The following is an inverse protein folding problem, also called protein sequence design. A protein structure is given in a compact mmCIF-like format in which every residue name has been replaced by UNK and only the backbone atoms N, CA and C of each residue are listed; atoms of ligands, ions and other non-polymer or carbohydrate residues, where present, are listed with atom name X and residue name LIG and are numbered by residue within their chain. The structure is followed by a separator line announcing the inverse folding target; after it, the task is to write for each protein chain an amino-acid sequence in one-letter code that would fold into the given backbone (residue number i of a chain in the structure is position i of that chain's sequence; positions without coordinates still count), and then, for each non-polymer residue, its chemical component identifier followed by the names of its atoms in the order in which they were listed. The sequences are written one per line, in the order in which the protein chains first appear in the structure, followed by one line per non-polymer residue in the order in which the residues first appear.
data_IF_728987287924
#
_entry.id   IF_728987287924
#
_cell.length_a   1.000
_cell.length_b   1.000
_cell.length_c   1.000
_cell.angle_alpha   90.00
_cell.angle_beta   90.00
_cell.angle_gamma   90.00
#
_symmetry.space_group_name_H-M   'P 1'
#
loop_
_entity.id
_entity.type
_entity.pdbx_description
1 polymer ?
#
# COMPACT_ATOMS: atom_id res chain seq x y z
N UNK A 1 -20.84 13.87 -4.93
CA UNK A 1 -20.58 12.08 -5.50
C UNK A 1 -20.58 11.76 -6.80
N UNK A 2 -19.56 10.87 -7.16
CA UNK A 2 -18.98 10.70 -8.89
C UNK A 2 -19.83 9.56 -9.18
N UNK A 3 -20.10 8.47 -8.32
CA UNK A 3 -21.19 7.08 -8.42
C UNK A 3 -22.00 6.89 -7.76
N UNK A 4 -22.61 6.10 -7.87
CA UNK A 4 -23.92 5.49 -6.74
C UNK A 4 -23.18 3.94 -6.56
N UNK A 5 -22.75 3.64 -5.50
CA UNK A 5 -22.32 2.28 -4.79
C UNK A 5 -23.68 0.99 -5.02
N UNK A 6 -23.49 0.35 -5.21
CA UNK A 6 -24.80 -0.71 -5.21
C UNK A 6 -25.31 -0.86 -3.64
N UNK A 7 -26.38 -1.38 -3.39
CA UNK A 7 -26.78 -0.96 -2.00
C UNK A 7 -26.83 -2.47 -1.60
N UNK A 8 -27.41 -3.79 -2.62
CA UNK A 8 -27.08 -5.03 -2.47
C UNK A 8 -26.18 -6.10 -2.56
N UNK A 9 -25.76 -6.88 -1.89
CA UNK A 9 -25.06 -7.90 -2.31
C UNK A 9 -25.34 -8.92 -3.31
N UNK A 10 -24.99 -8.12 -4.54
CA UNK A 10 -24.96 -9.56 -5.82
C UNK A 10 -24.14 -10.36 -5.56
N UNK A 11 -24.28 -11.47 -5.99
CA UNK A 11 -23.86 -12.69 -5.45
C UNK A 11 -22.12 -12.43 -6.57
N UNK A 12 -22.23 -11.67 -7.16
CA UNK A 12 -20.77 -11.52 -7.99
C UNK A 12 -19.95 -10.57 -7.07
N UNK A 13 -20.29 -10.21 -5.58
CA UNK A 13 -19.40 -9.71 -5.12
C UNK A 13 -17.86 -10.32 -4.49
N UNK A 14 -16.84 -9.67 -4.83
CA UNK A 14 -15.71 -10.38 -3.94
C UNK A 14 -14.61 -9.59 -2.90
N UNK A 15 -14.39 -10.50 -2.16
CA UNK A 15 -12.98 -9.74 -1.26
C UNK A 15 -11.99 -9.09 -1.92
N UNK A 16 -11.60 -9.04 -3.26
CA UNK A 16 -10.48 -8.01 -3.97
C UNK A 16 -11.16 -7.41 -4.41
N UNK A 17 -12.78 -6.48 -4.01
CA UNK A 17 -12.79 -4.97 -3.88
C UNK A 17 -12.45 -4.40 -2.80
N UNK A 18 -12.20 -4.99 -2.16
CA UNK A 18 -11.60 -3.71 -0.75
C UNK A 18 -10.32 -3.16 -1.57
N UNK A 19 -9.40 -3.72 -2.55
CA UNK A 19 -8.22 -3.29 -3.06
C UNK A 19 -8.71 -2.24 -4.27
N UNK A 20 -9.86 -1.35 -3.98
CA UNK A 20 -10.37 -0.66 -4.85
C UNK A 20 -10.30 0.62 -3.17
N UNK A 21 -10.83 0.45 -1.85
CA UNK A 21 -10.72 1.35 -1.34
C UNK A 21 -9.37 1.44 -0.72
N UNK A 22 -7.96 0.30 -0.52
CA UNK A 22 -7.07 0.41 -1.07
C UNK A 22 -6.23 1.30 -1.42
N UNK A 23 -6.48 1.14 -2.63
CA UNK A 23 -5.81 1.64 -3.50
C UNK A 23 -6.24 3.36 -3.59
N UNK A 24 -7.27 3.88 -3.36
CA UNK A 24 -7.82 4.94 -3.10
C UNK A 24 -7.24 5.75 -1.27
N UNK A 25 -7.01 4.60 -0.77
CA UNK A 25 -6.05 5.31 0.64
C UNK A 25 -4.67 5.54 0.37
N UNK A 26 -3.79 4.87 -0.80
CA UNK A 26 -2.64 4.88 -1.37
C UNK A 26 -2.61 5.84 -2.05
N UNK A 27 -3.84 6.19 -2.70
CA UNK A 27 -3.60 7.11 -3.79
C UNK A 27 -2.94 8.68 -2.63
N UNK A 28 -4.18 9.15 -1.77
CA UNK A 28 -4.32 10.15 -0.70
C UNK A 28 -2.42 9.93 -0.11
N UNK A 29 -1.50 9.20 0.53
CA UNK A 29 -0.59 8.27 0.71
C UNK A 29 0.49 9.34 -0.40
N UNK A 30 -0.05 8.94 -1.87
CA UNK A 30 0.59 9.30 -2.98
C UNK A 30 1.21 11.41 -2.89
N UNK A 31 -0.12 11.53 -2.30
CA UNK A 31 -0.35 12.89 -2.39
C UNK A 31 0.42 13.79 -1.61
N UNK A 32 0.50 12.64 -0.35
CA UNK A 32 1.29 13.27 1.48
C UNK A 32 2.66 13.39 0.75
N UNK A 33 3.20 12.64 -0.19
CA UNK A 33 4.83 12.86 -0.46
C UNK A 33 5.02 14.43 -1.26
N UNK A 34 4.54 14.85 -1.66
CA UNK A 34 4.51 16.11 -2.27
C UNK A 34 4.56 17.02 -0.70
N UNK A 35 3.84 16.67 -0.18
CA UNK A 35 4.06 17.28 1.56
C UNK A 35 5.65 16.96 2.40
N UNK A 36 5.77 15.60 1.78
CA UNK A 36 6.85 15.25 2.82
C UNK A 36 8.08 15.75 2.46
N UNK A 37 8.38 15.88 0.83
CA UNK A 37 9.13 15.93 0.26
C UNK A 37 9.76 17.71 -0.37
N UNK A 38 8.37 17.92 -0.46
CA UNK A 38 8.61 19.44 -0.81
C UNK A 38 8.17 20.71 -0.13
N UNK A 39 7.73 20.29 1.32
CA UNK A 39 7.33 21.15 2.35
C UNK A 39 9.10 21.03 3.35
N UNK A 40 9.29 22.02 3.72
CA UNK A 40 10.45 22.25 5.04
C UNK A 40 9.54 21.59 6.38
N UNK A 41 10.00 20.96 7.07
CA UNK A 41 9.33 20.87 8.32
C UNK A 41 10.49 19.99 9.28
N UNK A 42 10.95 21.57 10.26
CA UNK A 42 12.46 21.62 11.15
C UNK A 42 11.65 20.74 12.63
N UNK A 43 10.54 20.89 12.61
CA UNK A 43 10.18 20.83 14.05
C UNK A 43 9.25 18.85 14.52
N UNK A 44 9.60 18.34 13.31
CA UNK A 44 8.98 17.29 13.11
C UNK A 44 9.42 15.83 11.95
N UNK A 45 9.65 14.93 11.91
CA UNK A 45 10.26 13.92 11.43
C UNK A 45 9.08 13.98 10.22
N UNK A 46 8.15 14.49 10.01
CA UNK A 46 6.86 14.76 9.31
C UNK A 46 6.21 15.81 9.13
N UNK A 47 5.86 15.97 7.90
CA UNK A 47 4.92 17.33 7.47
C UNK A 47 3.73 17.58 8.80
N UNK A 48 3.33 18.80 8.89
CA UNK A 48 2.69 19.12 10.17
C UNK A 48 1.72 20.22 9.08
N UNK A 49 0.30 20.69 9.82
CA UNK A 49 -0.51 21.55 9.24
C UNK A 49 0.26 22.78 9.16
N UNK A 50 0.73 23.29 10.39
CA UNK A 50 1.67 24.35 10.30
C UNK A 50 2.60 24.72 9.07
N UNK A 51 3.27 23.91 9.11
CA UNK A 51 4.40 23.74 8.03
C UNK A 51 3.37 24.29 6.86
N UNK A 52 2.72 23.99 6.64
CA UNK A 52 2.01 24.03 5.65
C UNK A 52 0.96 25.22 5.16
N UNK A 53 0.78 25.84 6.72
CA UNK A 53 0.04 27.34 6.90
C UNK A 53 1.21 28.28 6.45
N UNK A 54 2.37 28.26 7.29
CA UNK A 54 3.61 28.93 6.75
C UNK A 54 3.99 29.20 5.08
N UNK A 55 4.26 27.80 4.83
CA UNK A 55 4.43 27.42 3.04
C UNK A 55 3.96 28.33 2.69
N UNK A 56 2.20 28.16 2.99
CA UNK A 56 1.12 29.33 1.81
C UNK A 56 1.83 30.78 2.45
N UNK A 57 1.44 30.85 3.15
CA UNK A 57 2.41 32.92 3.72
C UNK A 57 3.27 33.09 2.70
N UNK A 58 4.54 32.61 2.88
CA UNK A 58 5.99 32.83 2.85
C UNK A 58 6.76 31.97 2.04
N UNK A 59 6.36 30.98 1.29
CA UNK A 59 6.91 29.79 0.39
C UNK A 59 6.83 30.41 -1.48
N UNK A 60 7.65 30.15 -2.61
CA UNK A 60 7.28 29.73 -3.56
C UNK A 60 6.25 29.19 -4.00
N UNK A 61 5.74 30.21 -5.21
CA UNK A 61 4.23 29.48 -6.10
C UNK A 61 4.47 28.24 -6.36
N UNK A 62 5.38 27.42 -6.70
CA UNK A 62 5.09 26.17 -6.90
C UNK A 62 5.09 25.20 -5.22
N UNK A 63 5.60 25.74 -4.42
CA UNK A 63 5.58 25.27 -2.96
C UNK A 63 3.78 25.23 -2.42
N UNK A 64 3.12 26.61 -3.16
CA UNK A 64 1.75 26.60 -2.81
C UNK A 64 0.62 25.85 -3.60
N UNK A 65 1.19 26.01 -4.65
CA UNK A 65 0.61 25.07 -5.36
C UNK A 65 0.77 23.05 -5.09
N UNK A 66 1.76 23.29 -4.94
CA UNK A 66 2.02 22.02 -4.31
C UNK A 66 1.25 21.18 -3.28
N UNK A 67 1.22 22.19 -2.11
CA UNK A 67 0.38 21.90 -0.78
C UNK A 67 -1.02 21.89 -0.77
N UNK A 68 -1.66 22.94 -1.99
CA UNK A 68 -3.09 22.95 -2.07
C UNK A 68 -3.46 22.00 -3.08
N UNK A 69 -2.85 21.58 -4.17
CA UNK A 69 -2.94 20.32 -4.73
C UNK A 69 -2.57 18.90 -3.80
N UNK A 70 -1.88 18.76 -2.86
CA UNK A 70 -1.82 17.59 -2.25
C UNK A 70 -2.92 17.72 -1.09
N UNK A 71 -3.36 19.13 -0.42
CA UNK A 71 -4.38 19.06 0.55
C UNK A 71 -5.45 18.58 -0.43
N UNK A 72 -5.99 18.87 -1.79
CA UNK A 72 -6.90 18.82 -2.46
C UNK A 72 -6.97 17.22 -2.58
N UNK A 73 -5.96 16.75 -2.99
CA UNK A 73 -5.60 15.37 -3.43
C UNK A 73 -5.97 13.91 -2.38
N UNK A 74 -5.39 14.36 -0.70
CA UNK A 74 -5.52 13.91 0.52
C UNK A 74 -7.01 13.52 1.06
N UNK A 75 -7.73 15.03 0.98
CA UNK A 75 -9.12 15.39 0.93
C UNK A 75 -9.88 14.05 0.18
N UNK A 76 -10.23 14.76 -1.07
CA UNK A 76 -10.62 13.78 -2.23
C UNK A 76 -10.69 12.28 -2.26
N UNK A 77 -9.37 11.99 -1.83
CA UNK A 77 -8.85 10.49 -1.93
C UNK A 77 -9.22 9.49 -0.61
N UNK A 78 -8.81 10.20 0.39
CA UNK A 78 -9.61 10.35 1.73
C UNK A 78 -10.85 10.04 1.97
N UNK A 79 -11.71 10.45 1.39
CA UNK A 79 -13.20 10.34 1.41
C UNK A 79 -13.88 9.03 0.71
N UNK A 80 -13.00 9.35 -0.89
CA UNK A 80 -13.10 7.95 -1.65
C UNK A 80 -12.62 6.81 -0.54
N UNK A 81 -11.61 6.62 0.14
CA UNK A 81 -11.20 5.71 0.82
C UNK A 81 -12.16 4.91 1.60
N UNK A 82 -12.55 5.98 2.88
CA UNK A 82 -13.89 5.39 3.32
C UNK A 82 -15.21 5.09 3.31
N UNK A 83 -15.64 6.08 1.68
CA UNK A 83 -16.89 5.43 1.08
C UNK A 83 -16.82 3.65 0.56
N UNK A 84 -15.46 3.95 0.27
CA UNK A 84 -15.52 2.31 -0.28
C UNK A 84 -15.16 1.19 0.52
N UNK A 85 -14.56 1.83 1.84
CA UNK A 85 -14.81 0.79 3.21
C UNK A 85 -15.78 0.51 3.38
N UNK A 86 -16.31 1.39 4.25
CA UNK A 86 -17.89 1.20 4.84
C UNK A 86 -18.64 -0.05 3.55
N UNK A 87 -18.52 1.05 2.30
CA UNK A 87 -19.38 -0.11 1.56
C UNK A 87 -18.84 -1.75 1.00
N UNK A 88 -17.16 -2.15 1.10
CA UNK A 88 -17.03 -3.38 1.20
C UNK A 88 -17.17 -4.06 3.02
N UNK A 89 -16.81 -3.18 3.81
CA UNK A 89 -17.25 -3.95 5.25
C UNK A 89 -18.74 -4.36 5.01
N UNK A 90 -19.79 -3.84 4.67
CA UNK A 90 -21.19 -3.85 4.44
C UNK A 90 -21.59 -5.08 3.23
N UNK A 91 -21.13 -5.20 2.80
CA UNK A 91 -20.95 -6.21 1.48
C UNK A 91 -20.21 -7.20 2.32
N UNK A 92 -19.30 -7.15 2.90
CA UNK A 92 -18.57 -8.62 3.58
C UNK A 92 -19.06 -9.11 4.47
N UNK A 93 -20.07 -8.36 5.63
CA UNK A 93 -20.62 -9.08 6.18
C UNK A 93 -21.84 -9.88 5.94
N UNK A 94 -22.50 -9.18 4.82
CA UNK A 94 -23.52 -9.98 3.83
C UNK A 94 -23.12 -11.07 3.23
N UNK A 95 -22.14 -11.05 2.79
CA UNK A 95 -21.27 -12.55 1.96
C UNK A 95 -20.62 -13.71 2.75
N UNK A 96 -21.10 -13.26 4.39
CA UNK A 96 -20.08 -14.42 5.09
C UNK A 96 -21.29 -15.11 5.43
N UNK A 97 -22.58 -14.68 4.72
CA UNK A 97 -24.05 -15.46 5.29
C UNK A 97 -24.44 -16.32 4.06
N UNK A 98 -23.49 -16.18 3.16
CA UNK A 98 -23.98 -16.59 1.35
C UNK A 98 -22.81 -18.55 1.18
N UNK A 99 -23.70 -19.22 0.91
CA UNK A 99 -22.43 -20.66 0.64
C UNK A 99 -21.24 -20.30 -0.30
N UNK A 100 -21.47 -19.44 -0.87
CA UNK A 100 -20.03 -19.14 -1.93
C UNK A 100 -19.26 -18.63 -0.71
N UNK A 101 -19.62 -17.85 0.24
CA UNK A 101 -18.27 -17.59 1.20
C UNK A 101 -17.77 -19.19 1.71
N UNK A 102 -18.68 -19.87 1.81
CA UNK A 102 -18.22 -21.53 2.36
C UNK A 102 -17.65 -21.95 1.26
N UNK A 103 -18.17 -21.66 0.15
CA UNK A 103 -16.97 -22.41 -1.26
C UNK A 103 -15.56 -21.52 -0.93
N UNK A 104 -15.45 -20.33 -0.57
CA UNK A 104 -14.45 -19.71 -0.65
C UNK A 104 -13.09 -20.21 0.41
N UNK A 105 -14.16 -20.23 1.20
CA UNK A 105 -12.93 -20.90 2.52
C UNK A 105 -12.46 -22.33 2.50
N UNK A 106 -13.43 -23.09 2.17
CA UNK A 106 -12.85 -24.35 1.56
C UNK A 106 -11.95 -24.36 0.36
N UNK A 107 -11.24 -23.07 -0.52
CA UNK A 107 -10.38 -22.98 -1.81
C UNK A 107 -8.97 -22.00 -1.18
N UNK A 108 -8.17 -22.31 -2.62
CA UNK A 108 -6.98 -21.73 -1.96
C UNK A 108 -6.98 -20.23 -2.32
N UNK A 109 -8.27 -19.85 -2.95
CA UNK A 109 -8.92 -18.15 -3.06
C UNK A 109 -9.18 -17.84 -1.46
N UNK A 110 -9.68 -18.45 -0.37
CA UNK A 110 -9.38 -18.26 0.86
C UNK A 110 -8.52 -17.27 1.56
N UNK A 111 -7.46 -16.89 0.94
CA UNK A 111 -6.38 -16.30 1.03
C UNK A 111 -6.95 -14.86 0.61
N UNK A 112 -7.79 -14.33 -0.35
CA UNK A 112 -8.39 -13.22 -0.93
C UNK A 112 -9.22 -12.68 0.32
N UNK A 113 -9.38 -12.75 1.69
CA UNK A 113 -9.83 -12.57 2.91
C UNK A 113 -8.99 -11.86 3.44
N UNK A 114 -7.72 -11.39 3.14
CA UNK A 114 -6.66 -10.86 3.81
C UNK A 114 -6.80 -9.67 3.26
N UNK A 115 -7.37 -9.07 2.33
CA UNK A 115 -7.92 -7.72 1.41
C UNK A 115 -8.60 -7.24 2.77
N UNK A 116 -9.38 -7.49 3.33
CA UNK A 116 -9.88 -7.38 5.00
C UNK A 116 -8.58 -6.01 5.60
N UNK A 117 -8.15 -6.97 5.88
CA UNK A 117 -7.02 -6.81 7.70
C UNK A 117 -6.03 -5.90 6.29
N UNK A 118 -5.49 -6.68 5.17
CA UNK A 118 -4.82 -5.32 4.38
C UNK A 118 -5.35 -3.68 4.48
N UNK A 119 -6.72 -3.76 4.18
CA UNK A 119 -7.55 -2.57 3.85
C UNK A 119 -7.25 -1.53 5.17
N UNK A 120 -7.98 -2.33 6.40
CA UNK A 120 -7.77 -1.43 7.58
C UNK A 120 -6.71 -1.25 7.96
N UNK A 121 -5.52 -1.88 7.74
CA UNK A 121 -4.03 -1.13 8.33
C UNK A 121 -3.94 -0.04 7.45
N UNK A 122 -4.35 0.37 6.00
CA UNK A 122 -4.24 1.41 5.42
C UNK A 122 -5.24 2.67 5.87
N UNK A 123 -6.17 2.01 6.54
CA UNK A 123 -7.10 2.92 7.55
C UNK A 123 -6.59 3.61 8.37
N UNK A 124 -5.49 3.38 9.33
CA UNK A 124 -4.96 3.61 9.88
C UNK A 124 -4.02 5.00 9.37
N UNK A 125 -3.34 4.20 8.44
CA UNK A 125 -2.21 5.34 7.88
C UNK A 125 -2.96 6.84 7.21
N UNK A 126 -4.47 6.16 6.56
CA UNK A 126 -4.81 7.46 5.98
C UNK A 126 -6.00 7.89 7.23
N UNK A 127 -5.75 7.84 7.97
CA UNK A 127 -6.35 8.51 9.79
C UNK A 127 -5.15 9.09 9.97
N UNK A 128 -3.99 9.20 10.55
CA UNK A 128 -2.90 9.67 10.43
C UNK A 128 -2.81 10.59 9.35
N UNK A 129 -2.38 10.56 8.25
CA UNK A 129 -1.95 11.69 7.17
C UNK A 129 -3.28 12.99 7.19
N UNK A 130 -4.65 12.54 7.42
CA UNK A 130 -5.66 13.35 7.73
C UNK A 130 -5.20 14.15 9.16
N UNK A 131 -5.04 13.43 9.89
CA UNK A 131 -4.47 14.42 11.15
C UNK A 131 -3.49 15.59 10.98
N UNK A 132 -2.19 14.64 10.36
CA UNK A 132 -0.84 15.49 10.18
C UNK A 132 -1.75 16.79 8.92
N UNK A 133 -2.51 16.44 8.26
CA UNK A 133 -2.18 17.59 7.24
C UNK A 133 -3.78 18.60 7.79
N UNK A 134 -4.44 18.23 8.22
CA UNK A 134 -6.09 19.13 8.66
C UNK A 134 -5.81 19.14 9.90
N UNK A 135 -5.50 18.34 11.20
CA UNK A 135 -5.13 18.85 12.39
C UNK A 135 -4.84 19.97 12.89
N UNK A 136 -4.56 21.26 13.07
CA UNK A 136 -3.97 21.86 14.02
C UNK A 136 -3.61 21.17 15.46
N UNK A 137 -1.88 21.53 15.69
CA UNK A 137 -1.42 21.07 16.86
C UNK A 137 -1.12 19.50 17.21
N UNK A 138 -1.59 18.81 16.22
CA UNK A 138 -1.58 17.35 16.08
C UNK A 138 -0.22 16.48 16.85
N UNK A 139 0.53 17.20 16.63
CA UNK A 139 2.10 16.87 17.16
C UNK A 139 2.19 17.29 18.69
N UNK A 140 1.50 17.83 18.89
CA UNK A 140 1.44 18.08 20.62
C UNK A 140 1.00 16.54 21.49
N UNK A 141 0.24 16.04 21.01
CA UNK A 141 -0.39 14.83 21.67
C UNK A 141 0.05 13.72 21.08
N UNK A 142 1.36 13.57 20.06
CA UNK A 142 1.74 12.38 19.37
C UNK A 142 1.71 11.46 19.65
N UNK A 143 2.58 11.81 21.08
CA UNK A 143 2.90 10.10 21.83
C UNK A 143 1.80 9.78 22.70
N UNK A 144 0.93 10.10 22.57
CA UNK A 144 -0.24 9.38 23.21
C UNK A 144 -0.68 8.76 21.75
N UNK A 145 -1.30 9.18 20.78
CA UNK A 145 -1.50 8.56 19.56
C UNK A 145 -0.82 7.24 19.59
N UNK A 146 0.54 7.09 19.19
CA UNK A 146 1.40 6.04 19.46
C UNK A 146 0.87 4.70 19.62
N UNK A 147 1.09 4.79 20.95
CA UNK A 147 0.32 3.56 21.95
C UNK A 147 -0.73 3.01 21.32
N UNK A 148 -1.46 3.81 20.58
CA UNK A 148 -3.52 3.39 20.23
C UNK A 148 -3.36 2.88 19.11
N UNK A 149 -2.17 3.49 17.90
CA UNK A 149 -2.21 2.81 17.30
C UNK A 149 -1.58 1.46 16.76
N UNK A 150 -0.21 1.23 17.59
CA UNK A 150 0.84 0.05 17.47
C UNK A 150 -0.64 -0.84 18.41
N UNK A 151 -1.74 -0.59 19.12
CA UNK A 151 -2.72 -1.35 19.49
C UNK A 151 -3.95 -1.76 18.71
N UNK A 152 -3.45 -1.10 17.66
CA UNK A 152 -4.96 -0.58 16.55
C UNK A 152 -4.36 -1.55 15.24
N UNK A 153 -3.04 -1.84 14.85
CA UNK A 153 -2.47 -2.42 14.42
C UNK A 153 -2.16 -4.09 14.60
N UNK A 154 -1.66 -4.14 16.15
CA UNK A 154 -1.80 -5.35 16.79
C UNK A 154 -2.78 -6.26 16.84
N UNK A 155 -4.37 -5.43 16.61
CA UNK A 155 -5.16 -6.34 16.43
C UNK A 155 -5.90 -6.65 15.22
N UNK A 156 -5.40 -5.66 14.05
CA UNK A 156 -5.82 -6.14 12.48
C UNK A 156 -4.57 -7.11 12.12
N UNK A 157 -3.35 -7.09 12.81
CA UNK A 157 -2.40 -8.10 12.74
C UNK A 157 -3.12 -9.78 13.24
N UNK A 158 -3.48 -9.64 14.44
CA UNK A 158 -4.18 -10.66 15.22
C UNK A 158 -5.51 -11.52 14.35
N UNK A 159 -6.73 -10.41 13.45
CA UNK A 159 -7.10 -11.00 12.49
C UNK A 159 -6.46 -11.56 11.63
N UNK A 160 -5.55 -10.86 10.77
CA UNK A 160 -4.95 -11.59 9.76
C UNK A 160 -4.14 -12.60 10.23
N UNK A 161 -3.57 -12.87 11.01
CA UNK A 161 -2.76 -14.05 11.59
C UNK A 161 -4.14 -15.11 11.88
N UNK A 162 -4.99 -14.94 12.21
CA UNK A 162 -6.27 -15.79 12.82
C UNK A 162 -7.00 -16.25 11.39
N UNK A 163 -7.11 -15.24 10.13
CA UNK A 163 -7.45 -16.53 8.50
C UNK A 163 -6.10 -16.86 8.13
N UNK A 164 -4.93 -16.66 8.36
CA UNK A 164 -3.35 -17.67 7.73
C UNK A 164 -3.52 -18.92 8.75
N UNK A 165 -3.77 -18.85 9.98
CA UNK A 165 -4.15 -20.04 10.84
C UNK A 165 -5.49 -20.87 10.27
N UNK A 166 -6.20 -20.11 9.88
CA UNK A 166 -7.28 -21.01 9.23
C UNK A 166 -7.06 -21.87 7.86
N UNK A 167 -6.44 -21.04 7.28
CA UNK A 167 -6.17 -21.45 5.81
C UNK A 167 -4.44 -22.79 5.94
N UNK A 168 -4.10 -22.30 6.66
CA UNK A 168 -2.70 -22.99 6.60
C UNK A 168 -2.86 -24.66 7.60
N UNK A 169 -4.10 -24.26 8.54
CA UNK A 169 -4.59 -25.45 9.49
C UNK A 169 -5.02 -26.14 8.34
N UNK A 170 -6.11 -25.71 7.77
CA UNK A 170 -6.55 -26.44 6.26
C UNK A 170 -5.59 -27.17 5.15
N UNK A 171 -4.92 -26.68 4.66
CA UNK A 171 -3.86 -27.21 3.69
C UNK A 171 -2.81 -27.55 3.86
N UNK A 172 -2.12 -27.49 5.29
CA UNK A 172 -0.68 -28.14 5.55
C UNK A 172 -1.36 -29.15 6.59
N UNK A 173 -2.36 -29.89 7.35
CA UNK A 173 -3.11 -30.70 8.41
C UNK A 173 -3.84 -31.50 7.25
N UNK A 174 -4.38 -31.06 6.84
CA UNK A 174 -5.71 -31.97 5.44
C UNK A 174 -5.47 -32.23 4.33
N UNK A 175 -4.20 -31.04 3.83
CA UNK A 175 -4.42 -30.93 2.04
C UNK A 175 -5.10 -30.38 1.66
N UNK A 176 -5.18 -30.43 0.18
CA UNK A 176 -6.73 -30.05 -0.84
C UNK A 176 -6.13 -28.77 -0.83
N UNK A 177 -5.03 -28.03 -1.24
CA UNK A 177 -3.74 -27.56 -2.13
C UNK A 177 -4.57 -27.39 -3.30
N UNK A 178 -4.85 -26.85 -4.40
CA UNK A 178 -4.93 -26.87 -5.76
C UNK A 178 -3.89 -26.43 -6.63
N UNK A 179 -2.77 -27.17 -6.53
CA UNK A 179 -1.64 -26.61 -7.37
C UNK A 179 -1.76 -26.06 -8.65
N UNK A 180 -2.82 -26.57 -9.44
CA UNK A 180 -2.86 -26.36 -10.94
C UNK A 180 -3.72 -24.73 -10.97
N UNK A 181 -5.34 -24.66 -10.02
CA UNK A 181 -5.85 -23.69 -10.02
C UNK A 181 -4.81 -22.47 -9.27
N UNK A 182 -4.11 -22.54 -8.87
CA UNK A 182 -3.30 -21.43 -8.32
C UNK A 182 -1.82 -21.21 -9.32
N UNK A 183 -2.64 -20.53 -10.81
CA UNK A 183 -1.80 -19.93 -11.62
C UNK A 183 -1.91 -18.47 -11.49
N UNK A 184 -2.18 -18.14 -10.15
CA UNK A 184 -1.88 -16.76 -10.19
C UNK A 184 -1.32 -15.96 -8.82
N UNK A 185 -1.04 -14.69 -8.81
CA UNK A 185 -0.49 -14.61 -7.76
C UNK A 185 -1.37 -13.68 -6.32
N UNK A 186 -2.64 -13.83 -6.73
CA UNK A 186 -3.29 -13.77 -5.89
C UNK A 186 -2.95 -14.18 -4.35
N UNK A 187 -2.37 -15.20 -4.14
CA UNK A 187 -1.91 -16.09 -3.25
C UNK A 187 -0.75 -14.93 -2.11
N UNK A 188 -0.15 -14.17 -3.03
CA UNK A 188 0.52 -12.72 -2.56
C UNK A 188 -0.01 -11.57 -1.69
N UNK A 189 -1.78 -11.70 -1.25
CA UNK A 189 -2.56 -11.47 -0.35
C UNK A 189 -1.77 -11.43 0.73
N UNK A 190 -1.65 -12.59 1.45
CA UNK A 190 -1.07 -12.87 2.59
C UNK A 190 -0.03 -12.27 3.37
N UNK A 191 1.40 -11.93 2.31
CA UNK A 191 2.49 -11.42 2.08
C UNK A 191 1.97 -9.52 1.82
N UNK A 192 1.39 -9.36 1.46
CA UNK A 192 1.11 -8.02 1.57
C UNK A 192 0.37 -7.34 2.25
N UNK A 193 -0.80 -7.99 2.86
CA UNK A 193 -1.56 -7.78 4.34
C UNK A 193 -0.65 -7.33 5.69
N UNK A 194 0.60 -8.57 5.89
CA UNK A 194 2.17 -8.51 6.72
C UNK A 194 2.77 -7.35 6.68
N UNK A 195 3.26 -7.45 4.99
CA UNK A 195 3.91 -6.31 5.21
C UNK A 195 3.31 -4.60 5.53
N UNK A 196 2.36 -4.39 4.86
CA UNK A 196 1.02 -3.51 5.56
C UNK A 196 1.25 -3.23 6.93
N UNK A 197 0.71 -4.33 7.68
CA UNK A 197 0.84 -4.12 8.78
C UNK A 197 2.28 -3.64 9.85
N UNK A 198 3.20 -3.99 8.79
CA UNK A 198 4.48 -4.03 9.61
C UNK A 198 4.78 -2.74 8.98
N UNK A 199 4.84 -1.99 8.24
CA UNK A 199 4.78 -0.71 7.82
C UNK A 199 3.92 0.30 8.77
N UNK A 200 3.00 -0.23 8.95
CA UNK A 200 2.02 0.32 9.89
C UNK A 200 2.68 0.62 11.37
N UNK A 201 3.14 -0.68 11.92
CA UNK A 201 3.87 -1.05 13.02
C UNK A 201 5.56 -0.05 13.34
N UNK A 202 5.76 0.18 11.82
CA UNK A 202 7.00 0.75 12.13
C UNK A 202 7.12 2.33 12.13
N UNK A 203 6.02 2.50 11.82
CA UNK A 203 6.16 4.38 11.81
C UNK A 203 6.44 4.65 13.71
N UNK A 204 5.78 4.11 15.23
CA UNK A 204 6.40 4.91 15.72
C UNK A 204 7.95 4.84 16.09
N UNK A 205 8.37 3.34 15.56
CA UNK A 205 9.92 3.68 15.58
C UNK A 205 10.78 4.71 15.16
N UNK A 206 10.05 5.59 14.17
CA UNK A 206 10.74 6.45 13.27
C UNK A 206 10.29 7.95 13.71
N UNK A 207 9.26 7.68 14.89
CA UNK A 207 8.97 9.15 15.10
C UNK A 207 8.75 9.48 16.67
N UNK A 208 8.96 8.28 17.74
CA UNK A 208 7.91 8.74 18.84
C UNK A 208 9.72 9.00 19.15
N UNK A 209 9.71 9.79 20.76
CA UNK A 209 10.64 9.80 21.64
C UNK A 209 10.80 8.89 22.86
N UNK A 210 9.69 8.17 23.08
CA UNK A 210 9.89 7.44 23.95
C UNK A 210 10.06 5.83 23.36
N UNK A 211 11.27 5.53 24.14
CA UNK A 211 12.07 4.82 24.04
C UNK A 211 11.56 3.39 23.95
N UNK A 212 10.26 2.77 25.22
CA UNK A 212 9.49 1.87 25.16
C UNK A 212 8.78 1.73 23.72
N UNK A 213 8.19 2.47 23.32
CA UNK A 213 7.23 2.75 22.27
C UNK A 213 8.19 2.17 21.07
N UNK A 214 9.32 2.84 21.07
CA UNK A 214 10.27 2.51 19.93
C UNK A 214 10.52 1.16 19.63
N UNK A 215 10.97 0.76 21.03
CA UNK A 215 11.27 -0.64 20.80
C UNK A 215 10.07 -1.82 20.68
N UNK A 216 9.06 -1.55 21.24
CA UNK A 216 7.83 -2.54 20.91
C UNK A 216 7.67 -2.48 19.13
N UNK A 217 7.39 -1.18 18.65
CA UNK A 217 7.40 -0.83 17.02
C UNK A 217 8.33 -1.72 16.62
N UNK A 218 10.00 -1.47 16.85
CA UNK A 218 11.09 -2.24 16.02
C UNK A 218 10.56 -3.71 15.95
N UNK A 219 10.24 -4.16 17.45
CA UNK A 219 9.88 -5.29 17.32
C UNK A 219 8.94 -6.31 16.79
N UNK A 220 7.83 -5.70 17.09
CA UNK A 220 6.36 -5.84 16.18
C UNK A 220 6.50 -5.82 14.65
N UNK A 221 6.69 -4.73 14.10
CA UNK A 221 6.97 -4.48 12.58
C UNK A 221 8.14 -5.60 12.02
N UNK A 222 9.06 -5.57 13.28
CA UNK A 222 10.21 -6.76 12.36
C UNK A 222 9.99 -8.16 12.29
N UNK A 223 8.70 -8.41 13.31
CA UNK A 223 7.61 -9.61 13.07
C UNK A 223 7.04 -9.85 12.30
N UNK A 224 6.23 -8.57 12.19
CA UNK A 224 5.02 -8.85 10.33
C UNK A 224 6.23 -9.15 9.30
N UNK A 225 7.27 -8.14 9.23
CA UNK A 225 8.05 -7.96 8.17
C UNK A 225 8.58 -9.56 7.79
N UNK A 226 9.22 -9.96 8.93
CA UNK A 226 9.60 -11.29 8.72
C UNK A 226 8.78 -12.30 7.95
N UNK A 227 7.03 -12.23 8.81
CA UNK A 227 6.07 -13.06 8.29
C UNK A 227 5.85 -12.80 6.75
N UNK A 228 5.81 -11.90 6.05
CA UNK A 228 5.64 -11.10 4.87
C UNK A 228 6.64 -11.88 4.36
N UNK A 229 7.87 -11.57 4.36
CA UNK A 229 8.85 -12.01 3.83
C UNK A 229 9.01 -13.59 3.70
N UNK A 230 9.01 -13.93 4.13
CA UNK A 230 8.94 -15.57 4.14
C UNK A 230 7.43 -16.60 3.17
N UNK A 231 6.37 -15.95 3.85
CA UNK A 231 5.18 -15.80 3.45
C UNK A 231 5.21 -15.67 1.54
N UNK A 232 5.93 -14.27 1.29
CA UNK A 232 5.98 -13.57 -0.05
C UNK A 232 7.15 -14.56 -0.98
N UNK A 233 8.02 -15.12 -0.30
CA UNK A 233 9.04 -16.12 -0.97
C UNK A 233 8.48 -17.40 -1.46
N UNK A 234 7.90 -18.17 -0.26
CA UNK A 234 7.05 -19.06 -0.78
C UNK A 234 5.94 -19.15 -1.82
N UNK A 235 5.22 -18.18 -1.66
CA UNK A 235 3.99 -17.95 -2.75
C UNK A 235 4.61 -17.43 -4.13
N UNK A 236 5.57 -16.76 -4.18
CA UNK A 236 6.43 -16.37 -5.20
C UNK A 236 6.88 -18.15 -6.04
N UNK A 237 7.60 -18.42 -5.45
CA UNK A 237 8.18 -20.53 -5.99
C UNK A 237 7.14 -20.70 -6.28
N UNK A 238 5.68 -21.14 -5.34
CA UNK A 238 4.83 -21.76 -5.94
C UNK A 238 3.96 -21.18 -6.84
N UNK A 239 3.86 -19.94 -7.37
CA UNK A 239 2.99 -19.12 -8.28
C UNK A 239 3.76 -18.95 -9.80
N UNK A 240 5.25 -19.18 -9.84
CA UNK A 240 5.74 -19.34 -11.04
C UNK A 240 5.88 -20.66 -11.15
N UNK A 241 5.63 -21.71 -10.54
CA UNK A 241 5.74 -22.87 -11.07
C UNK A 241 4.44 -23.23 -11.65
N UNK A 242 3.33 -22.78 -11.04
CA UNK A 242 2.08 -23.42 -11.53
C UNK A 242 2.01 -22.55 -12.94
N UNK A 243 2.16 -21.10 -12.89
CA UNK A 243 1.96 -20.21 -14.39
C UNK A 243 2.93 -21.40 -15.04
N UNK A 244 4.03 -21.18 -14.75
CA UNK A 244 5.04 -21.93 -16.19
C UNK A 244 4.37 -23.69 -16.74
N UNK A 245 3.62 -24.32 -15.55
CA UNK A 245 3.02 -25.52 -15.77
C UNK A 245 1.72 -25.33 -16.89
N UNK A 246 0.31 -24.24 -15.92
CA UNK A 246 -0.23 -24.12 -16.91
C UNK A 246 -0.57 -23.06 -17.22
N UNK A 247 0.06 -21.92 -17.62
CA UNK A 247 0.20 -20.55 -18.04
C UNK A 247 -0.85 -19.64 -17.36
N UNK A 248 -1.11 -18.56 -17.12
CA UNK A 248 -1.09 -17.55 -15.81
C UNK A 248 -2.95 -17.52 -16.29
N UNK A 249 -4.07 -17.38 -15.24
CA UNK A 249 -5.10 -17.44 -15.33
C UNK A 249 -5.21 -15.30 -15.71
N UNK A 250 -6.04 -14.90 -16.89
CA UNK A 250 -5.87 -14.09 -17.64
C UNK A 250 -6.77 -12.91 -16.32
N UNK A 251 -7.73 -13.17 -15.85
CA UNK A 251 -8.50 -12.68 -15.15
C UNK A 251 -7.97 -11.54 -14.18
N UNK A 252 -6.53 -12.80 -13.55
CA UNK A 252 -6.20 -12.35 -12.25
C UNK A 252 -4.35 -11.78 -12.56
N UNK A 253 -4.14 -12.00 -13.98
CA UNK A 253 -2.61 -11.26 -14.16
C UNK A 253 -2.05 -10.24 -13.54
N UNK A 254 -3.32 -9.09 -13.19
CA UNK A 254 -2.68 -8.12 -12.40
C UNK A 254 -1.88 -8.33 -11.15
N UNK A 255 -2.33 -9.62 -10.80
CA UNK A 255 -1.94 -9.91 -9.45
C UNK A 255 -0.29 -9.94 -9.44
N UNK A 256 0.41 -10.27 -10.59
CA UNK A 256 1.53 -10.22 -11.06
C UNK A 256 2.70 -8.91 -10.63
N UNK A 257 1.94 -7.73 -10.19
CA UNK A 257 2.68 -6.56 -9.68
C UNK A 257 2.40 -6.13 -8.63
N UNK A 258 1.39 -7.26 -7.47
CA UNK A 258 1.61 -6.65 -6.39
C UNK A 258 2.81 -7.29 -5.30
N UNK A 259 3.74 -7.85 -6.42
CA UNK A 259 5.05 -7.82 -5.67
C UNK A 259 5.59 -6.27 -5.58
N UNK A 260 5.34 -5.25 -6.61
CA UNK A 260 5.73 -4.23 -6.49
C UNK A 260 5.57 -3.04 -4.84
N UNK A 261 3.99 -3.04 -4.99
CA UNK A 261 3.63 -2.58 -3.21
C UNK A 261 4.22 -3.14 -1.95
N UNK A 262 4.25 -4.74 -1.90
CA UNK A 262 4.72 -5.64 -1.18
C UNK A 262 6.66 -4.94 -1.11
N UNK A 263 7.27 -5.02 -1.97
CA UNK A 263 8.76 -4.29 -1.73
C UNK A 263 8.47 -2.58 -1.44
N UNK A 264 7.84 -2.30 -1.81
CA UNK A 264 7.29 -0.79 -1.59
C UNK A 264 7.40 -0.64 -0.05
N UNK A 265 6.55 -1.54 0.60
CA UNK A 265 6.11 -1.37 2.35
C UNK A 265 7.31 -1.96 3.43
N UNK A 266 7.74 -2.82 2.38
CA UNK A 266 9.12 -3.70 3.81
C UNK A 266 10.17 -2.55 3.32
N UNK A 267 10.31 -1.85 2.28
CA UNK A 267 11.63 -0.48 2.15
C UNK A 267 11.24 0.41 3.25
N UNK A 268 9.86 0.92 3.09
CA UNK A 268 9.51 1.97 4.15
C UNK A 268 9.71 1.50 5.25
N UNK A 269 8.86 0.47 5.74
CA UNK A 269 9.71 -0.47 7.23
C UNK A 269 11.32 -0.35 7.80
N UNK A 270 12.01 -0.87 6.45
CA UNK A 270 13.39 -0.88 6.84
C UNK A 270 13.43 0.72 6.72
N UNK A 271 13.22 1.51 5.92
CA UNK A 271 13.67 3.02 6.45
C UNK A 271 13.10 3.35 7.71
N UNK A 272 11.72 3.08 8.06
CA UNK A 272 11.68 3.62 9.48
C UNK A 272 12.62 3.07 10.45
N UNK A 273 12.58 1.56 10.86
CA UNK A 273 13.23 1.03 11.24
C UNK A 273 15.15 1.73 11.85
N UNK A 274 15.64 1.55 10.41
CA UNK A 274 16.96 2.02 10.73
C UNK A 274 16.50 3.68 11.00
N UNK A 275 15.64 4.34 10.76
CA UNK A 275 15.23 5.82 11.36
C UNK A 275 15.22 5.74 12.95
N UNK A 276 14.06 4.21 13.46
CA UNK A 276 14.68 4.26 15.11
C UNK A 276 15.66 3.37 15.70
N UNK A 277 16.37 2.77 15.17
CA UNK A 277 18.03 2.66 15.62
C UNK A 277 18.67 3.41 15.22
N UNK A 278 18.58 4.58 14.62
CA UNK A 278 19.94 5.46 14.36
C UNK A 278 19.49 7.04 15.76
N UNK A 279 18.10 6.95 15.92
CA UNK A 279 17.68 7.92 16.97
C UNK A 279 17.96 7.71 18.48
N UNK A 280 17.72 6.22 18.53
CA UNK A 280 17.67 5.85 19.63
C UNK A 280 18.86 4.51 20.83
N UNK A 281 19.59 4.01 19.30
CA UNK A 281 20.48 2.95 19.91
C UNK A 281 21.93 3.13 19.33
N UNK A 282 22.20 4.61 18.64
CA UNK A 282 23.58 4.56 18.55
C UNK A 282 23.85 3.96 16.98
N UNK A 283 23.27 3.58 16.19
CA UNK A 283 23.31 2.79 15.31
C UNK A 283 24.52 3.33 14.19
N UNK A 284 25.69 2.92 13.30
CA UNK A 284 25.86 4.01 12.60
C UNK A 284 25.53 3.95 10.98
N UNK A 285 24.60 3.08 10.78
CA UNK A 285 23.76 3.19 9.13
C UNK A 285 23.95 4.31 8.46
N UNK A 286 25.07 4.65 7.87
CA UNK A 286 25.34 5.65 7.05
C UNK A 286 24.32 5.86 5.67
N UNK A 287 24.53 6.94 5.14
CA UNK A 287 23.30 7.21 4.06
C UNK A 287 23.99 6.51 2.68
N UNK A 288 25.00 5.90 2.64
CA UNK A 288 25.15 4.86 1.40
C UNK A 288 24.34 3.93 1.82
N UNK A 289 23.83 3.14 2.98
CA UNK A 289 23.40 1.71 3.14
C UNK A 289 21.87 2.08 2.74
N UNK A 290 21.60 3.37 3.09
CA UNK A 290 20.00 3.62 2.87
C UNK A 290 19.74 3.68 1.17
N UNK A 291 20.75 4.47 0.40
CA UNK A 291 20.54 4.73 -1.03
C UNK A 291 20.78 2.79 -1.61
N UNK A 292 21.72 2.39 -1.07
CA UNK A 292 21.91 0.72 -1.72
C UNK A 292 20.82 0.32 -1.35
N UNK A 293 19.70 0.42 -0.33
CA UNK A 293 18.42 -0.63 -0.44
C UNK A 293 17.54 -0.03 -1.28
N UNK A 294 17.45 1.27 -1.28
CA UNK A 294 16.67 2.21 -2.41
C UNK A 294 16.57 1.81 -3.29
N UNK A 295 17.74 1.37 -3.84
CA UNK A 295 18.38 1.30 -5.50
C UNK A 295 17.79 -0.17 -5.54
N UNK A 296 17.98 -1.07 -4.64
CA UNK A 296 17.80 -3.19 -5.03
C UNK A 296 16.60 -3.30 -5.24
N UNK A 297 16.14 -2.46 -4.15
CA UNK A 297 14.41 -2.61 -4.04
C UNK A 297 13.62 -2.33 -5.24
N UNK A 298 14.07 -0.93 -5.68
CA UNK A 298 13.48 -0.12 -7.07
C UNK A 298 14.02 -0.62 -8.02
N UNK A 299 14.98 -1.44 -8.37
CA UNK A 299 15.33 -2.30 -9.23
C UNK A 299 14.47 -3.89 -9.21
N UNK A 300 14.23 -4.44 -8.58
CA UNK A 300 13.37 -5.74 -7.74
C UNK A 300 11.83 -5.08 -8.24
N UNK A 301 11.69 -4.07 -7.91
CA UNK A 301 10.62 -3.52 -8.72
C UNK A 301 10.18 -3.04 -9.50
N UNK A 302 11.31 -2.86 -10.38
CA UNK A 302 10.95 -2.59 -12.08
C UNK A 302 11.02 -3.79 -12.82
N UNK A 303 11.98 -4.53 -12.43
CA UNK A 303 11.58 -5.91 -12.94
C UNK A 303 10.37 -7.04 -12.83
N UNK A 304 9.88 -6.65 -11.79
CA UNK A 304 8.26 -7.41 -11.33
C UNK A 304 7.63 -7.00 -12.50
N UNK A 305 7.30 -5.38 -12.66
CA UNK A 305 6.81 -4.14 -13.05
C UNK A 305 6.94 -4.49 -14.73
N UNK A 306 8.09 -5.12 -15.17
CA UNK A 306 8.22 -5.12 -16.81
C UNK A 306 7.94 -6.66 -17.02
N UNK A 307 8.32 -7.96 -16.11
CA UNK A 307 7.57 -9.28 -16.17
C UNK A 307 5.91 -8.96 -16.71
N UNK A 308 5.36 -8.76 -15.57
CA UNK A 308 4.08 -8.29 -15.28
C UNK A 308 3.00 -7.51 -16.48
N UNK A 309 4.40 -6.62 -16.97
CA UNK A 309 3.80 -5.32 -18.24
C UNK A 309 3.67 -6.53 -19.62
N UNK A 310 4.86 -7.55 -19.82
CA UNK A 310 5.47 -8.06 -20.65
C UNK A 310 3.54 -9.67 -20.88
N UNK A 311 3.41 -10.12 -19.64
CA UNK A 311 2.00 -11.13 -19.45
C UNK A 311 0.68 -9.81 -19.84
N UNK A 312 0.17 -9.16 -19.17
CA UNK A 312 -0.20 -8.17 -19.12
C UNK A 312 -0.99 -7.67 -20.89
N UNK A 313 0.14 -7.51 -21.62
CA UNK A 313 0.46 -6.99 -22.70
C UNK A 313 -0.18 -7.80 -23.50
N UNK A 314 0.49 -9.11 -23.87
CA UNK A 314 0.22 -10.29 -23.91
C UNK A 314 -1.42 -11.05 -24.22
N UNK A 315 -2.23 -10.69 -23.11
CA UNK A 315 -3.50 -10.79 -22.68
C UNK A 315 -4.50 -9.94 -23.16
N UNK A 316 -4.02 -8.86 -23.72
CA UNK A 316 -4.72 -7.67 -24.08
C UNK A 316 -5.22 -6.99 -23.00
N UNK A 317 -4.87 -7.06 -21.85
CA UNK A 317 -5.53 -6.89 -20.28
C UNK A 317 -6.44 -5.87 -20.22
N UNK A 318 -5.57 -4.66 -20.86
CA UNK A 318 -5.98 -3.48 -20.68
C UNK A 318 -7.23 -3.38 -21.68
N UNK A 319 -7.32 -3.52 -22.69
CA UNK A 319 -8.41 -3.64 -23.68
C UNK A 319 -9.64 -4.06 -23.16
N UNK A 320 -9.47 -5.12 -22.37
CA UNK A 320 -10.12 -6.08 -21.81
C UNK A 320 -11.00 -5.75 -20.82
N UNK A 321 -10.35 -5.66 -19.39
CA UNK A 321 -10.66 -5.49 -18.08
C UNK A 321 -10.39 -3.84 -18.07
N UNK A 322 -9.77 -2.67 -18.77
CA UNK A 322 -9.67 -1.58 -17.85
C UNK A 322 -9.90 -0.80 -19.19
N UNK A 323 -10.06 -0.73 -20.58
CA UNK A 323 -10.81 0.65 -21.19
C UNK A 323 -11.94 -0.45 -21.84
N UNK A 324 -12.11 -1.47 -22.15
CA UNK A 324 -13.09 -2.52 -22.10
C UNK A 324 -14.57 -2.55 -21.56
N UNK A 325 -15.09 -3.86 -21.25
CA UNK A 325 -16.56 -3.53 -20.80
C UNK A 325 -16.50 -4.76 -19.54
N UNK A 326 -15.59 -5.69 -20.42
CA UNK A 326 -15.43 -6.87 -19.07
C UNK A 326 -14.65 -6.43 -17.28
N UNK A 327 -16.05 -6.76 -16.58
CA UNK A 327 -15.92 -6.81 -15.33
C UNK A 327 -15.14 -7.26 -14.33
N UNK A 328 -13.57 -7.37 -14.05
CA UNK A 328 -13.10 -8.00 -12.76
C UNK A 328 -12.30 -7.38 -12.15
N UNK A 329 -12.88 -7.69 -10.84
CA UNK A 329 -12.61 -6.93 -9.42
C UNK A 329 -10.66 -7.00 -8.68
N UNK A 330 -10.25 -8.67 -10.05
CA UNK A 330 -9.15 -8.16 -9.86
C UNK A 330 -8.31 -6.98 -10.73
N UNK A 331 -9.42 -6.29 -11.68
CA UNK A 331 -8.50 -5.23 -12.35
C UNK A 331 -7.89 -3.97 -11.24
N UNK A 332 -8.75 -3.99 -9.61
CA UNK A 332 -8.05 -3.24 -8.80
C UNK A 332 -6.57 -3.32 -8.03
N UNK A 333 -6.29 -4.66 -8.52
CA UNK A 333 -5.12 -4.86 -8.05
C UNK A 333 -4.06 -4.42 -9.21
N UNK A 334 -4.04 -3.65 -9.68
CA UNK A 334 -2.98 -2.91 -10.89
C UNK A 334 -3.00 -1.13 -10.16
N UNK A 335 -3.81 -0.67 -9.49
CA UNK A 335 -3.94 0.48 -8.16
C UNK A 335 -3.03 0.62 -7.66
N UNK A 336 -2.11 -0.82 -6.90
CA UNK A 336 -1.27 -0.38 -5.80
C UNK A 336 -0.28 -0.52 -6.14
N UNK A 337 0.08 -1.47 -7.12
CA UNK A 337 1.66 -1.23 -7.73
C UNK A 337 1.99 0.02 -8.59
N UNK A 338 0.98 1.12 -8.65
CA UNK A 338 1.21 2.20 -9.30
C UNK A 338 1.44 3.16 -8.78
N UNK A 339 0.89 3.59 -7.21
CA UNK A 339 0.96 4.02 -6.15
C UNK A 339 2.38 3.55 -5.17
N UNK A 340 2.51 2.14 -5.42
CA UNK A 340 3.74 1.67 -4.65
C UNK A 340 4.79 2.14 -5.03
N UNK A 341 5.02 2.37 -6.94
CA UNK A 341 6.38 2.37 -7.06
C UNK A 341 6.44 4.26 -7.23
N UNK A 342 4.94 5.28 -7.36
CA UNK A 342 4.99 6.65 -7.10
C UNK A 342 5.92 6.90 -5.50
N UNK A 343 5.54 6.36 -4.72
CA UNK A 343 6.32 6.29 -3.24
C UNK A 343 7.40 6.00 -3.04
N UNK A 344 7.42 4.74 -3.93
CA UNK A 344 9.15 4.87 -4.08
C UNK A 344 9.83 5.77 -4.95
N UNK A 345 9.20 6.26 -5.68
CA UNK A 345 10.51 7.06 -6.79
C UNK A 345 10.48 8.33 -5.46
N UNK A 346 9.51 8.74 -5.40
CA UNK A 346 10.09 10.17 -4.48
C UNK A 346 10.91 9.26 -2.82
N UNK A 347 10.36 8.29 -2.46
CA UNK A 347 11.70 7.91 -1.68
C UNK A 347 13.17 8.00 -1.86
N UNK A 348 12.99 7.57 -3.05
CA UNK A 348 14.65 7.30 -3.72
C UNK A 348 15.29 8.21 -4.26
N UNK A 349 14.44 9.17 -4.92
CA UNK A 349 14.81 10.32 -5.25
C UNK A 349 15.47 11.21 -3.84
N UNK A 350 14.28 11.57 -3.26
CA UNK A 350 14.22 12.19 -1.98
C UNK A 350 15.48 11.95 -0.84
N UNK A 351 15.24 10.65 -0.02
CA UNK A 351 15.61 10.42 0.86
C UNK A 351 17.14 9.35 0.42
N UNK A 352 17.12 8.94 -0.81
CA UNK A 352 18.21 8.07 -1.49
C UNK A 352 19.31 9.22 -2.20
N UNK A 353 18.89 10.21 -2.99
CA UNK A 353 19.96 10.69 -4.10
C UNK A 353 20.07 12.10 -3.60
N UNK A 354 18.72 12.84 -2.87
CA UNK A 354 18.93 14.02 -2.46
C UNK A 354 19.70 14.50 -1.36
N UNK A 355 19.26 13.32 -0.29
CA UNK A 355 19.80 13.28 1.35
C UNK A 355 21.36 12.62 1.24
N UNK A 356 21.97 11.57 -0.39
CA UNK A 356 23.42 11.79 -0.44
C UNK A 356 24.08 12.51 -1.09
N UNK A 357 23.03 13.90 -1.60
CA UNK A 357 24.02 14.58 -2.00
C UNK A 357 24.26 14.49 -3.85
N UNK A 358 24.07 13.01 -4.32
CA UNK A 358 24.13 12.93 -5.66
C UNK A 358 22.87 13.36 -6.53
N UNK A 359 22.03 14.24 -6.12
CA UNK A 359 20.82 14.98 -6.72
C UNK A 359 21.11 16.78 -5.48
N UNK A 360 20.70 17.42 -7.01
CA UNK A 360 20.52 18.72 -6.18
C UNK A 360 19.24 18.60 -6.07
N UNK A 361 18.77 19.34 -5.14
CA UNK A 361 17.47 19.24 -4.68
C UNK A 361 16.48 20.77 -5.68
N UNK A 362 15.53 20.18 -6.45
CA UNK A 362 14.82 21.21 -7.30
C UNK A 362 15.19 21.37 -8.57
N UNK A 363 16.68 21.00 -8.68
CA UNK A 363 17.75 20.95 -9.96
C UNK A 363 16.47 20.08 -11.35
N UNK A 364 16.85 20.50 -12.62
CA UNK A 364 15.97 20.25 -13.70
C UNK A 364 16.53 18.33 -13.61
N UNK A 365 17.26 17.90 -13.43
CA UNK A 365 17.19 16.58 -12.95
C UNK A 365 16.66 16.02 -12.00
N UNK A 366 16.19 16.65 -11.04
CA UNK A 366 15.27 16.28 -9.94
C UNK A 366 13.83 16.47 -10.23
N UNK A 367 13.77 16.92 -11.43
CA UNK A 367 12.13 17.39 -12.00
C UNK A 367 12.22 16.41 -12.78
N UNK A 368 12.99 16.34 -13.81
CA UNK A 368 12.77 14.76 -14.35
C UNK A 368 12.76 13.91 -14.03
N UNK A 369 12.98 13.04 -12.93
CA UNK A 369 12.99 12.00 -12.54
C UNK A 369 11.61 12.13 -11.59
N UNK A 370 11.40 13.33 -11.22
CA UNK A 370 9.77 13.61 -10.48
C UNK A 370 8.79 13.28 -11.46
N UNK A 371 9.20 14.18 -12.24
CA UNK A 371 8.17 13.97 -13.57
C UNK A 371 7.23 12.72 -13.68
N UNK A 372 8.42 11.29 -13.52
CA UNK A 372 8.34 10.09 -13.97
C UNK A 372 7.36 9.67 -12.55
N UNK A 373 7.59 10.22 -11.04
CA UNK A 373 6.69 9.47 -10.53
C UNK A 373 4.97 10.33 -10.45
N UNK A 374 5.13 11.52 -11.07
CA UNK A 374 3.94 12.45 -11.45
C UNK A 374 2.59 11.88 -13.06
N UNK A 375 3.55 11.28 -13.77
CA UNK A 375 3.16 10.84 -14.83
C UNK A 375 1.93 9.51 -14.25
N UNK A 376 2.93 8.47 -13.46
CA UNK A 376 2.57 7.43 -12.97
C UNK A 376 1.48 8.01 -11.99
N UNK A 377 1.44 8.53 -11.54
CA UNK A 377 0.22 9.20 -9.92
C UNK A 377 -0.64 9.55 -10.92
N UNK A 378 -0.74 10.43 -11.96
CA UNK A 378 -1.95 10.74 -12.66
C UNK A 378 -2.64 9.29 -13.81
N UNK A 379 -1.50 8.85 -14.16
CA UNK A 379 -1.88 7.59 -15.03
C UNK A 379 -3.03 6.60 -13.55
N UNK A 380 -2.39 6.55 -12.45
CA UNK A 380 -2.90 5.60 -11.52
C UNK A 380 -4.34 6.47 -11.02
N UNK A 381 -4.66 7.75 -10.98
CA UNK A 381 -5.83 8.30 -11.09
C UNK A 381 -6.76 8.21 -12.00
N UNK A 382 -6.49 8.22 -13.08
CA UNK A 382 -6.91 7.80 -14.12
C UNK A 382 -7.83 6.90 -14.20
N UNK A 383 -6.60 5.42 -13.19
CA UNK A 383 -6.79 3.99 -13.61
C UNK A 383 -8.16 3.66 -12.51
N UNK A 384 -7.89 4.39 -11.12
CA UNK A 384 -8.82 4.37 -10.18
C UNK A 384 -10.81 4.88 -10.61
N UNK A 385 -10.46 6.43 -11.39
CA UNK A 385 -11.80 6.76 -11.68
C UNK A 385 -12.47 5.89 -12.88
N UNK A 386 -11.28 4.97 -13.52
CA UNK A 386 -12.50 4.38 -14.95
C UNK A 386 -12.92 3.22 -14.43
N UNK A 387 -11.97 2.42 -13.48
CA UNK A 387 -12.92 1.10 -12.85
C UNK A 387 -13.79 1.40 -11.85
N UNK A 388 -13.70 2.60 -11.27
CA UNK A 388 -14.85 2.84 -10.49
C UNK A 388 -16.15 2.92 -11.52
N UNK A 389 -15.86 4.13 -12.85
CA UNK A 389 -16.92 3.92 -13.83
C UNK A 389 -17.25 2.62 -14.08
N UNK A 390 -16.73 1.75 -14.21
CA UNK A 390 -16.55 0.25 -15.44
C UNK A 390 -17.46 -0.33 -13.70
N UNK A 391 -16.97 -0.13 -12.41
CA UNK A 391 -18.07 -1.58 -11.69
C UNK A 391 -18.59 -0.36 -10.73
N UNK A 392 -19.17 0.80 -10.77
CA UNK A 392 -20.10 1.09 -9.58
C UNK A 392 -20.70 2.52 -10.69
N UNK A 393 -20.72 2.19 -11.91
CA UNK A 393 -21.52 3.10 -12.42
C UNK A 393 -23.77 2.14 -12.65
N UNK A 394 -24.28 2.80 -12.64
CA UNK A 394 -25.86 2.48 -12.67
C UNK A 394 -26.09 3.32 -13.63
#
# INVERSE_FOLDING_TARGET
MIYRLPKDATSEWSPTYFLAALGAGGLAVSFFMWLMFWLPHPDAPVPLFEDAITALKDASLISKIAVVGAWAGIGFFSLLHFQLLIWNLRQFSQFRKTPAYHQLRNSNSETQLLAGPLTLAMTINVGFILGLTFVPALWSVVEWLFPVALLSFVLIGAWALALLRDFWGRVLVGGGFDCVKNNNLAQLLPAFAMAMIAVGLAAPAAMSQNTVTVTFSLVLSSFFMVTAFIIGAIQIVLGFRAMLEQGSDPSTAPTLWIVVPILTTLTITLLRQTHGFHAHFESGAGGVAVLGMLTYFLCAQLVFGLLGWVVLARYGYFARFVTGTEKSAGAYALVCPGVGLVVMIHFFINAGLTSFGALERFSIAYWSLTSVALILQFTTIWLVYRLNRLHFKE
#
